data_IF_452677048321
#
_entry.id   IF_452677048321
#
_cell.length_a   1.000
_cell.length_b   1.000
_cell.length_c   1.000
_cell.angle_alpha   90.00
_cell.angle_beta   90.00
_cell.angle_gamma   90.00
#
_symmetry.space_group_name_H-M   'P 1'
#
loop_
_entity.id
_entity.type
_entity.pdbx_description
1 polymer ?
#
# COMPACT_ATOMS: atom_id res chain seq x y z
N UNK A 1 -11.25 -59.51 19.58
CA UNK A 1 -11.22 -58.96 18.12
C UNK A 1 -11.54 -57.12 18.05
N UNK A 2 -10.99 -56.62 18.28
CA UNK A 2 -9.87 -55.81 17.11
C UNK A 2 -11.01 -54.99 15.93
N UNK A 3 -10.81 -53.69 16.74
CA UNK A 3 -10.32 -52.45 15.83
C UNK A 3 -11.35 -52.12 14.76
N UNK A 4 -12.42 -51.68 14.15
CA UNK A 4 -13.19 -51.46 13.36
C UNK A 4 -13.77 -50.26 13.31
N UNK A 5 -14.07 -49.50 14.23
CA UNK A 5 -14.87 -48.34 13.68
C UNK A 5 -14.46 -47.10 14.84
N UNK A 6 -13.18 -46.61 14.58
CA UNK A 6 -12.36 -45.43 14.96
C UNK A 6 -11.49 -44.81 14.00
N UNK A 7 -11.49 -45.74 12.36
CA UNK A 7 -11.23 -45.12 11.11
C UNK A 7 -11.76 -44.52 10.49
N UNK A 8 -13.24 -43.60 10.55
CA UNK A 8 -14.17 -42.88 9.83
C UNK A 8 -13.90 -41.46 10.53
N UNK A 9 -13.27 -41.00 11.81
CA UNK A 9 -13.49 -39.60 12.27
C UNK A 9 -12.31 -38.96 12.41
N UNK A 10 -11.03 -39.61 11.93
CA UNK A 10 -9.62 -38.78 11.06
C UNK A 10 -9.16 -38.44 10.12
N UNK A 11 -10.19 -38.54 8.80
CA UNK A 11 -10.02 -38.37 7.94
C UNK A 11 -10.19 -36.51 6.90
N UNK A 12 -11.10 -36.27 7.61
CA UNK A 12 -11.74 -35.04 7.27
C UNK A 12 -11.22 -33.51 7.99
N UNK A 13 -10.14 -34.06 8.82
CA UNK A 13 -9.36 -32.82 9.29
C UNK A 13 -8.07 -32.24 8.55
N UNK A 14 -7.94 -32.57 7.11
CA UNK A 14 -6.52 -32.78 6.76
C UNK A 14 -7.04 -31.39 5.68
N UNK A 15 -6.32 -30.45 5.69
CA UNK A 15 -6.45 -29.76 4.48
C UNK A 15 -6.99 -28.33 4.01
N UNK A 16 -8.15 -27.35 5.50
CA UNK A 16 -8.10 -25.83 4.98
C UNK A 16 -7.02 -25.46 5.44
N UNK A 17 -5.54 -25.50 4.71
CA UNK A 17 -4.53 -24.72 4.47
C UNK A 17 -5.10 -23.30 3.59
N UNK A 18 -5.81 -22.82 4.05
CA UNK A 18 -5.74 -21.13 3.75
C UNK A 18 -4.41 -20.79 3.45
N UNK A 19 -4.10 -20.66 1.93
CA UNK A 19 -2.62 -19.67 1.54
C UNK A 19 -3.16 -18.49 2.09
N UNK A 20 -3.00 -18.15 3.21
CA UNK A 20 -3.14 -16.67 3.36
C UNK A 20 -2.05 -16.25 2.59
N UNK A 21 -2.28 -15.52 1.23
CA UNK A 21 -1.30 -14.62 0.27
C UNK A 21 -0.87 -14.20 1.73
N UNK A 22 0.08 -14.35 2.02
CA UNK A 22 0.39 -12.48 2.88
C UNK A 22 0.72 -11.41 1.86
N UNK A 23 -0.30 -10.39 1.72
CA UNK A 23 -0.49 -9.03 0.91
C UNK A 23 0.71 -8.21 1.26
N UNK A 24 1.57 -8.81 0.87
CA UNK A 24 3.01 -7.81 1.27
C UNK A 24 2.70 -7.27 0.36
N UNK A 25 1.52 -5.63 0.18
CA UNK A 25 1.42 -4.58 -0.25
C UNK A 25 2.60 -3.97 -0.24
N UNK A 26 3.05 -3.48 -1.46
CA UNK A 26 4.04 -2.06 -1.50
C UNK A 26 3.61 -1.11 -0.72
N UNK A 27 4.66 -0.58 0.01
CA UNK A 27 5.04 0.50 1.01
C UNK A 27 5.87 1.38 0.69
N UNK A 28 5.54 2.51 0.18
CA UNK A 28 6.36 3.84 0.22
C UNK A 28 6.77 4.70 1.36
N UNK A 29 7.55 5.00 2.01
CA UNK A 29 8.42 5.55 3.00
C UNK A 29 8.47 6.47 2.77
N UNK A 30 8.26 7.88 3.58
CA UNK A 30 8.57 8.90 3.42
C UNK A 30 9.01 10.19 4.10
N UNK A 31 9.54 11.34 4.27
CA UNK A 31 9.91 12.22 5.37
C UNK A 31 8.39 12.95 5.07
N UNK A 32 7.89 13.02 6.15
CA UNK A 32 6.38 14.46 6.56
C UNK A 32 6.84 15.40 6.95
N UNK A 33 6.76 16.88 7.09
CA UNK A 33 7.06 18.16 7.43
C UNK A 33 5.47 18.76 8.17
N UNK A 34 5.52 18.95 9.43
CA UNK A 34 4.19 19.92 10.07
C UNK A 34 4.48 21.70 9.59
N UNK A 35 3.69 22.19 9.83
CA UNK A 35 3.71 23.48 9.51
C UNK A 35 4.39 24.26 10.21
N UNK A 36 5.28 23.57 11.52
CA UNK A 36 6.20 24.44 12.47
C UNK A 36 7.48 23.75 11.99
N UNK A 37 7.90 23.47 10.80
CA UNK A 37 8.40 22.80 10.10
C UNK A 37 9.49 21.21 11.05
N UNK A 38 8.57 20.98 11.93
CA UNK A 38 9.10 19.60 12.28
C UNK A 38 8.81 18.66 11.38
N UNK A 39 10.03 17.64 11.08
CA UNK A 39 9.95 16.26 10.39
C UNK A 39 9.88 15.22 11.37
N UNK A 40 9.34 14.00 10.39
CA UNK A 40 9.65 13.02 10.84
C UNK A 40 9.08 11.70 10.02
N UNK A 41 9.11 10.78 10.42
CA UNK A 41 8.85 9.64 8.76
C UNK A 41 7.15 8.68 8.67
N UNK A 42 6.56 8.58 7.66
CA UNK A 42 5.06 8.01 7.21
C UNK A 42 5.65 6.44 6.48
N UNK A 43 5.04 5.98 6.82
CA UNK A 43 4.68 4.54 5.70
C UNK A 43 3.73 4.25 5.55
N UNK A 44 3.40 4.19 4.08
CA UNK A 44 1.73 3.92 3.15
C UNK A 44 1.81 3.20 2.36
N UNK A 45 0.82 2.29 2.27
CA UNK A 45 0.33 1.49 1.37
C UNK A 45 0.27 2.54 -0.09
N UNK A 46 0.51 1.67 -1.30
CA UNK A 46 0.00 2.59 -2.71
C UNK A 46 -1.27 2.61 -2.52
N UNK A 47 -1.87 1.59 -2.27
CA UNK A 47 -3.54 1.42 -2.73
C UNK A 47 -4.20 1.84 -1.26
N UNK A 48 -3.39 2.38 -0.56
CA UNK A 48 -3.93 3.74 0.73
C UNK A 48 -3.80 5.26 -0.08
N UNK A 49 -3.13 5.29 -0.89
CA UNK A 49 -3.05 6.75 -1.49
C UNK A 49 -4.20 6.73 -2.83
N UNK A 50 -4.97 8.24 -1.75
CA UNK A 50 -6.08 8.60 -2.43
C UNK A 50 -5.62 9.59 -3.65
N UNK A 51 -5.21 10.90 -3.23
CA UNK A 51 -4.89 11.75 -3.96
C UNK A 51 -3.70 12.80 -2.97
N UNK A 52 -3.16 13.86 -4.33
CA UNK A 52 -2.01 14.52 -3.65
C UNK A 52 -2.79 16.02 -3.84
N UNK A 53 -2.75 16.89 -2.78
CA UNK A 53 -3.19 18.66 -2.60
C UNK A 53 -1.82 19.16 -2.23
N UNK A 54 -2.24 20.48 -2.37
CA UNK A 54 -1.60 21.90 -1.86
C UNK A 54 -2.20 21.66 -0.43
N UNK A 55 -1.05 21.84 0.35
CA UNK A 55 -1.24 22.45 1.31
C UNK A 55 -1.68 24.01 2.22
N UNK A 56 -2.06 23.52 3.09
CA UNK A 56 -2.25 25.31 4.17
C UNK A 56 -1.14 26.10 3.84
N UNK A 57 -0.09 25.49 4.71
CA UNK A 57 1.29 26.13 5.10
C UNK A 57 2.03 26.38 4.57
N UNK A 58 3.41 27.14 4.09
CA UNK A 58 4.48 26.65 3.05
C UNK A 58 5.53 26.28 4.02
N UNK A 59 6.79 25.78 3.39
CA UNK A 59 8.02 25.42 3.35
C UNK A 59 8.55 26.55 4.52
N UNK A 60 9.22 26.54 5.79
CA UNK A 60 9.62 26.76 6.92
C UNK A 60 11.08 27.79 6.37
N UNK A 61 11.61 27.52 5.21
CA UNK A 61 12.44 27.64 4.57
C UNK A 61 12.65 28.36 3.36
N UNK A 62 11.69 27.69 2.46
CA UNK A 62 10.90 28.40 1.22
C UNK A 62 9.77 29.09 1.88
N UNK A 63 9.36 30.42 2.01
CA UNK A 63 8.01 30.90 2.58
C UNK A 63 6.95 31.09 1.48
N UNK A 64 7.73 31.24 0.17
CA UNK A 64 7.07 31.50 -1.39
C UNK A 64 6.58 30.28 -1.90
N UNK A 65 6.78 28.95 -1.51
CA UNK A 65 6.56 27.35 -1.78
C UNK A 65 5.53 27.01 -0.44
N UNK A 66 4.26 26.48 -0.93
CA UNK A 66 3.38 25.87 -0.27
C UNK A 66 3.87 24.25 -0.26
N UNK A 67 3.77 23.66 1.39
CA UNK A 67 3.72 21.95 1.76
C UNK A 67 2.64 21.77 0.29
N UNK A 68 3.11 20.21 0.15
CA UNK A 68 1.95 19.10 -0.31
C UNK A 68 1.19 18.47 0.53
N UNK A 69 0.13 18.04 0.31
CA UNK A 69 -0.71 17.08 1.31
C UNK A 69 -1.22 16.15 0.60
N UNK A 70 -0.70 14.97 1.03
CA UNK A 70 -0.80 13.48 0.92
C UNK A 70 -1.97 13.03 1.69
N UNK A 71 -3.57 12.69 1.25
CA UNK A 71 -4.71 11.69 1.84
C UNK A 71 -4.22 10.53 1.39
N UNK A 72 -4.52 9.61 2.40
CA UNK A 72 -4.08 8.29 2.54
C UNK A 72 -5.57 7.57 3.29
N UNK A 73 -6.32 6.70 2.34
CA UNK A 73 -7.41 6.03 3.48
C UNK A 73 -6.81 5.45 4.86
N UNK A 74 -7.79 5.07 5.75
CA UNK A 74 -7.38 4.14 6.21
C UNK A 74 -8.27 3.02 6.88
N UNK A 75 -8.92 2.70 5.13
CA UNK A 75 -9.63 1.77 5.28
C UNK A 75 -11.31 1.80 5.83
N UNK A 76 -11.46 2.41 6.78
CA UNK A 76 -12.48 2.93 7.47
C UNK A 76 -13.91 4.37 6.83
N UNK A 77 -13.18 4.59 5.74
CA UNK A 77 -13.93 5.74 4.91
C UNK A 77 -13.36 7.10 5.45
N UNK A 78 -12.26 7.09 6.40
CA UNK A 78 -12.05 7.96 6.92
C UNK A 78 -10.47 8.74 6.43
N UNK A 79 -10.03 9.59 6.14
CA UNK A 79 -8.64 9.88 4.97
C UNK A 79 -7.27 10.12 6.79
N UNK A 80 -6.00 9.98 7.04
CA UNK A 80 -4.97 10.62 7.22
C UNK A 80 -4.63 11.51 6.24
N UNK A 81 -3.98 12.77 7.05
CA UNK A 81 -3.41 13.64 6.07
C UNK A 81 -1.56 14.10 6.41
N UNK A 82 -1.02 13.58 5.36
CA UNK A 82 0.24 14.03 5.65
C UNK A 82 0.74 14.92 4.90
N UNK A 83 1.27 16.21 5.51
CA UNK A 83 2.24 17.01 4.86
C UNK A 83 3.67 16.84 4.71
N UNK A 84 3.84 17.45 3.66
CA UNK A 84 5.60 17.25 2.93
C UNK A 84 5.32 18.36 1.84
N UNK A 85 7.41 17.61 1.50
CA UNK A 85 7.79 19.03 0.86
C UNK A 85 7.24 19.02 -0.22
N UNK A 86 7.93 20.47 -0.98
CA UNK A 86 7.47 20.08 -2.93
C UNK A 86 8.19 18.73 -3.32
N UNK A 87 9.45 18.78 -3.36
CA UNK A 87 10.66 17.35 -3.47
C UNK A 87 10.41 15.89 -2.86
N UNK A 88 9.83 15.95 -1.60
CA UNK A 88 8.85 14.58 -1.22
C UNK A 88 7.58 14.07 -1.82
N UNK A 89 6.94 15.31 -2.28
CA UNK A 89 5.94 14.93 -2.84
C UNK A 89 6.38 14.54 -4.15
N UNK A 90 7.10 14.79 -5.19
CA UNK A 90 7.78 14.22 -6.05
C UNK A 90 8.23 13.08 -6.22
N UNK A 91 9.07 12.48 -5.07
CA UNK A 91 9.55 11.20 -4.90
C UNK A 91 8.42 10.15 -4.71
N UNK A 92 7.46 11.10 -3.76
CA UNK A 92 6.40 9.69 -3.36
C UNK A 92 5.61 9.63 -5.22
N UNK A 93 5.19 10.29 -5.71
CA UNK A 93 4.85 10.52 -7.06
C UNK A 93 5.15 9.71 -7.81
N UNK A 94 6.87 10.15 -8.25
CA UNK A 94 7.53 8.46 -8.70
C UNK A 94 7.29 7.32 -8.63
N UNK A 95 7.55 7.12 -7.13
CA UNK A 95 7.57 5.53 -6.53
C UNK A 95 6.28 4.98 -6.89
N UNK A 96 5.03 5.34 -6.64
CA UNK A 96 3.91 5.26 -7.37
C UNK A 96 3.65 4.71 -8.68
N UNK A 97 4.09 5.62 -9.30
CA UNK A 97 4.26 5.66 -10.60
C UNK A 97 5.13 4.07 -11.10
N UNK A 98 6.33 3.96 -10.82
CA UNK A 98 6.79 2.88 -11.06
C UNK A 98 6.28 1.30 -10.39
N UNK A 99 5.41 1.59 -9.05
CA UNK A 99 4.52 0.32 -8.67
C UNK A 99 3.72 0.26 -9.81
N UNK A 100 2.53 0.88 -10.29
CA UNK A 100 1.80 1.10 -11.11
C UNK A 100 2.46 0.90 -12.30
N UNK A 101 3.78 0.97 -12.52
CA UNK A 101 4.17 0.37 -13.97
C UNK A 101 4.31 -1.01 -14.26
N UNK A 102 5.43 -1.25 -12.75
CA UNK A 102 5.60 -2.63 -12.79
C UNK A 102 3.81 -3.66 -12.63
N UNK A 103 3.09 -3.41 -11.63
CA UNK A 103 2.19 -4.20 -11.65
C UNK A 103 1.22 -4.15 -13.18
N UNK A 104 1.47 -3.44 -14.04
CA UNK A 104 0.92 -3.29 -15.56
C UNK A 104 1.63 -4.43 -16.20
N UNK A 105 2.89 -4.23 -15.88
CA UNK A 105 3.74 -5.29 -16.92
C UNK A 105 3.51 -6.92 -16.24
N UNK A 106 3.02 -7.15 -14.53
CA UNK A 106 2.72 -8.17 -14.37
C UNK A 106 1.18 -8.73 -15.27
N UNK A 107 -0.02 -7.74 -15.26
CA UNK A 107 -0.83 -7.77 -15.90
C UNK A 107 -0.97 -8.47 -17.16
N UNK A 108 -0.19 -7.46 -18.11
CA UNK A 108 -0.08 -8.05 -19.47
C UNK A 108 0.84 -9.51 -19.54
N UNK A 109 1.80 -9.31 -18.92
CA UNK A 109 1.99 -11.42 -19.06
C UNK A 109 1.21 -12.38 -18.58
N UNK A 110 0.59 -12.18 -17.60
CA UNK A 110 -0.47 -12.72 -17.00
C UNK A 110 -1.77 -13.59 -18.04
N UNK A 111 -2.13 -12.39 -19.33
CA UNK A 111 -2.97 -12.73 -20.13
C UNK A 111 -2.31 -13.49 -21.14
N UNK A 112 -1.73 -14.13 -21.17
CA UNK A 112 -0.43 -14.99 -22.00
C UNK A 112 -0.87 -16.55 -21.85
N UNK A 113 -1.71 -17.27 -20.88
CA UNK A 113 -2.07 -18.59 -20.73
C UNK A 113 -3.47 -18.73 -20.50
N UNK A 114 -3.83 -18.57 -22.05
CA UNK A 114 -4.79 -19.42 -22.60
C UNK A 114 -4.86 -20.71 -23.06
N UNK A 115 -4.95 -22.03 -21.87
CA UNK A 115 -4.87 -22.94 -22.49
C UNK A 115 -5.73 -23.35 -22.93
N UNK A 116 -6.00 -23.06 -24.16
CA UNK A 116 -6.70 -23.79 -25.42
C UNK A 116 -7.10 -25.58 -24.72
N UNK A 117 -8.46 -25.45 -24.26
CA UNK A 117 -8.75 -27.14 -24.12
C UNK A 117 -10.25 -27.22 -25.50
#
# INVERSE_FOLDING_TARGET
MKLSLVFFSALLFLCSAGAGFADDSYKIIFETMDCSGNTGFATVGVDEIYKMNNGDCSEPDHPDRKLKQLLVHDGSGSYTAYTLTRDEAKNVMRDMKEYMRARKGVLERSDSIIIGH
#
